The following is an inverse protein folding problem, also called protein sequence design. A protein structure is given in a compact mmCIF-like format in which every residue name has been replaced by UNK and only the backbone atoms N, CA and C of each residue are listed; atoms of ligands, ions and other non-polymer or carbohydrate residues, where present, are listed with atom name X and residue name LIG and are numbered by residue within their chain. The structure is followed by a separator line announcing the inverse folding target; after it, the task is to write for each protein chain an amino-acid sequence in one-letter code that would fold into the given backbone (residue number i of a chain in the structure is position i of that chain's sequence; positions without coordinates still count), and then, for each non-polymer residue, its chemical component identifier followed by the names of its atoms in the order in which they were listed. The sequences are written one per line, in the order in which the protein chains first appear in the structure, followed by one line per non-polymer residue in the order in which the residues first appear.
data_IF_872461440456
#
_entry.id   IF_872461440456
#
_cell.length_a   1.000
_cell.length_b   1.000
_cell.length_c   1.000
_cell.angle_alpha   90.00
_cell.angle_beta   90.00
_cell.angle_gamma   90.00
#
_symmetry.space_group_name_H-M   'P 1'
#
loop_
_entity.id
_entity.type
_entity.pdbx_description
1 polymer ?
#
# COMPACT_ATOMS: atom_id res chain seq x y z
N UNK A 1 -17.83 21.99 -3.72
CA UNK A 1 -17.47 21.37 -4.98
C UNK A 1 -16.71 20.46 -4.54
N UNK A 2 -16.86 19.11 -5.17
CA UNK A 2 -15.65 17.81 -5.23
C UNK A 2 -14.96 17.82 -5.90
N UNK A 3 -13.62 17.84 -5.85
CA UNK A 3 -12.28 17.11 -6.94
C UNK A 3 -12.13 15.96 -6.35
N UNK A 4 -12.44 15.16 -7.53
CA UNK A 4 -12.61 13.39 -7.63
C UNK A 4 -11.03 12.82 -7.98
N UNK A 5 -10.94 12.04 -7.06
CA UNK A 5 -9.63 11.84 -7.69
C UNK A 5 -8.77 11.50 -9.22
N UNK A 6 -7.53 12.74 -9.60
CA UNK A 6 -6.88 12.81 -10.13
C UNK A 6 -5.85 11.51 -10.06
N UNK A 7 -5.60 10.40 -10.84
CA UNK A 7 -4.60 9.84 -10.83
C UNK A 7 -3.56 10.65 -11.60
N UNK A 8 -2.90 11.64 -11.60
CA UNK A 8 -1.56 12.33 -11.58
C UNK A 8 -0.62 11.12 -12.33
N UNK A 9 -0.15 11.58 -13.52
CA UNK A 9 0.49 10.96 -14.57
C UNK A 9 1.70 11.44 -14.34
N UNK A 10 3.17 11.65 -13.57
CA UNK A 10 4.21 12.11 -13.95
C UNK A 10 5.09 12.93 -12.63
N UNK A 11 4.22 12.99 -11.65
CA UNK A 11 4.78 13.27 -10.46
C UNK A 11 5.54 12.23 -9.65
N UNK A 12 6.83 12.17 -9.16
CA UNK A 12 7.56 11.71 -8.27
C UNK A 12 6.16 10.88 -6.92
N UNK A 13 6.47 9.73 -6.90
CA UNK A 13 5.57 9.35 -5.45
C UNK A 13 5.77 10.06 -4.36
N UNK A 14 6.76 10.70 -3.75
CA UNK A 14 6.77 11.54 -2.75
C UNK A 14 6.41 12.60 -2.75
N UNK A 15 5.96 13.11 -3.92
CA UNK A 15 4.95 14.40 -4.02
C UNK A 15 3.82 13.47 -4.20
N UNK A 16 2.97 12.69 -3.89
CA UNK A 16 2.03 12.46 -4.43
C UNK A 16 0.88 11.32 -2.81
N UNK A 17 1.95 11.01 -2.52
CA UNK A 17 1.68 10.33 -1.20
C UNK A 17 1.35 11.22 -0.47
N UNK A 18 0.40 11.08 0.65
CA UNK A 18 0.10 11.72 1.93
C UNK A 18 0.69 11.57 3.07
N UNK A 19 1.43 12.56 3.21
CA UNK A 19 2.14 12.08 4.61
C UNK A 19 1.38 12.24 5.93
N UNK A 20 0.34 12.94 5.97
CA UNK A 20 -0.59 13.12 7.01
C UNK A 20 -2.02 12.98 7.20
N UNK A 21 -2.70 12.12 7.74
CA UNK A 21 -3.74 11.98 7.74
C UNK A 21 -5.04 13.26 8.11
N UNK A 22 -6.35 12.93 7.60
CA UNK A 22 -7.02 14.13 7.77
C UNK A 22 -7.15 15.48 9.24
N UNK A 23 -6.29 14.57 10.22
CA UNK A 23 -5.70 15.21 11.12
C UNK A 23 -4.83 15.88 11.15
N UNK A 24 -3.99 15.74 10.20
CA UNK A 24 -2.56 16.35 10.75
C UNK A 24 -1.62 15.32 11.01
N UNK A 25 -1.95 14.08 11.65
CA UNK A 25 -1.37 13.04 12.02
C UNK A 25 -0.42 12.59 11.18
N UNK A 26 0.99 12.13 11.30
CA UNK A 26 1.81 11.29 10.18
C UNK A 26 1.51 10.05 10.36
N UNK A 27 1.44 9.46 8.33
CA UNK A 27 1.19 8.24 8.72
C UNK A 27 2.68 7.33 8.78
N UNK A 28 2.47 6.06 8.57
CA UNK A 28 3.17 4.87 8.15
C UNK A 28 3.25 4.32 7.13
N UNK A 29 4.19 4.60 6.54
CA UNK A 29 4.71 3.91 5.25
C UNK A 29 5.20 2.41 5.30
N UNK A 30 4.47 1.33 4.49
CA UNK A 30 5.51 0.08 4.43
C UNK A 30 5.34 -0.24 2.76
N UNK A 31 6.23 -0.88 2.66
CA UNK A 31 6.53 -1.73 0.87
C UNK A 31 6.60 -3.41 0.98
N UNK A 32 5.60 -3.91 0.59
CA UNK A 32 5.61 -5.02 0.19
C UNK A 32 6.30 -5.37 -1.17
N UNK A 33 6.97 -6.46 -1.37
CA UNK A 33 7.14 -6.87 -2.94
C UNK A 33 6.45 -8.11 -3.16
N UNK A 34 6.28 -8.61 -4.97
CA UNK A 34 5.25 -9.41 -4.60
C UNK A 34 6.23 -9.97 -6.11
N UNK A 35 7.46 -11.00 -5.60
CA UNK A 35 8.41 -11.24 -6.44
C UNK A 35 7.89 -12.37 -7.21
N UNK A 36 7.86 -11.91 -8.49
CA UNK A 36 7.85 -12.94 -10.06
C UNK A 36 6.42 -12.41 -10.37
N UNK A 37 5.79 -11.79 -9.63
CA UNK A 37 4.30 -11.74 -10.52
C UNK A 37 4.25 -10.89 -11.87
N UNK A 38 5.05 -9.61 -12.00
CA UNK A 38 4.83 -9.25 -13.33
C UNK A 38 5.59 -10.20 -14.71
N UNK A 39 6.07 -11.26 -14.14
CA UNK A 39 6.37 -12.74 -15.02
C UNK A 39 5.33 -13.86 -15.39
N UNK A 40 4.32 -13.18 -14.83
CA UNK A 40 2.76 -14.02 -15.00
C UNK A 40 1.69 -13.88 -16.08
N UNK A 41 1.06 -14.72 -16.39
CA UNK A 41 -0.36 -14.11 -17.08
C UNK A 41 -1.11 -12.96 -17.24
N UNK A 42 -1.05 -12.59 -17.62
CA UNK A 42 -2.05 -11.15 -17.20
C UNK A 42 -3.47 -11.52 -16.23
N UNK A 43 -3.88 -12.36 -16.79
CA UNK A 43 -5.26 -12.99 -15.93
C UNK A 43 -4.69 -13.47 -14.16
N UNK A 44 -3.34 -14.17 -14.30
CA UNK A 44 -3.19 -14.42 -13.08
C UNK A 44 -2.86 -13.13 -12.06
N UNK A 45 -1.86 -12.23 -13.13
CA UNK A 45 -1.57 -10.67 -12.31
C UNK A 45 -3.03 -9.74 -11.80
N UNK A 46 -4.04 -10.17 -12.81
CA UNK A 46 -5.19 -9.60 -12.27
C UNK A 46 -5.83 -10.22 -11.10
N UNK A 47 -6.03 -11.55 -10.82
CA UNK A 47 -6.34 -12.17 -9.88
C UNK A 47 -5.66 -12.13 -8.59
N UNK A 48 -3.99 -11.95 -8.59
CA UNK A 48 -3.45 -11.19 -7.32
C UNK A 48 -3.51 -10.07 -6.70
N UNK A 49 -3.53 -9.02 -7.78
CA UNK A 49 -4.53 -7.62 -7.82
C UNK A 49 -5.81 -7.46 -7.39
N UNK A 50 -6.57 -8.58 -7.70
CA UNK A 50 -7.77 -8.51 -6.80
C UNK A 50 -8.02 -8.60 -5.05
N UNK A 51 -7.02 -9.88 -5.04
CA UNK A 51 -6.92 -10.97 -3.77
C UNK A 51 -5.85 -9.34 -3.10
N UNK A 52 -5.44 -8.86 -3.44
CA UNK A 52 -4.80 -7.51 -2.84
C UNK A 52 -5.53 -6.29 -2.16
N UNK A 53 -6.92 -5.83 -3.61
CA UNK A 53 -7.51 -4.99 -3.51
C UNK A 53 -8.48 -5.31 -1.90
N UNK A 54 -9.18 -6.59 -2.34
CA UNK A 54 -9.94 -7.22 -1.16
C UNK A 54 -9.57 -7.42 0.16
N UNK A 55 -8.13 -7.33 0.25
CA UNK A 55 -7.57 -7.17 1.37
C UNK A 55 -7.80 -5.88 1.92
N UNK A 56 -7.13 -4.62 1.35
CA UNK A 56 -7.33 -3.47 1.44
C UNK A 56 -8.31 -2.92 1.81
N UNK A 57 -9.57 -2.90 1.02
CA UNK A 57 -10.72 -2.68 1.21
C UNK A 57 -11.03 -3.19 2.76
N UNK A 58 -10.70 -4.42 3.41
CA UNK A 58 -11.27 -4.20 4.80
C UNK A 58 -10.80 -3.72 5.78
N UNK A 59 -9.71 -3.23 5.34
CA UNK A 59 -8.97 -2.30 6.07
C UNK A 59 -8.65 -0.81 5.73
N UNK A 60 -10.28 -0.41 5.13
CA UNK A 60 -10.43 0.66 4.57
C UNK A 60 -10.60 2.01 5.88
N UNK A 61 -10.63 1.20 7.09
CA UNK A 61 -10.59 1.98 8.56
C UNK A 61 -8.82 3.09 8.64
N UNK A 62 -7.88 1.95 8.30
CA UNK A 62 -6.19 1.84 8.96
C UNK A 62 -5.84 2.59 7.62
N UNK A 63 -5.81 2.04 6.37
CA UNK A 63 -5.38 2.06 5.01
C UNK A 63 -5.95 3.71 4.10
N UNK A 64 -4.73 4.61 4.27
CA UNK A 64 -4.86 5.93 3.88
C UNK A 64 -4.72 5.82 2.10
N UNK A 65 -3.21 5.53 1.85
CA UNK A 65 -3.34 5.30 0.70
C UNK A 65 -2.72 3.76 0.53
N UNK A 66 -2.52 3.37 -1.52
CA UNK A 66 -2.84 2.25 -1.41
C UNK A 66 -1.64 2.65 -2.79
N UNK A 67 -1.06 2.08 -3.27
CA UNK A 67 -0.45 1.76 -4.55
C UNK A 67 0.54 0.29 -5.18
N UNK A 68 -0.19 0.09 -6.49
CA UNK A 68 1.01 -1.26 -6.96
C UNK A 68 1.69 -0.76 -8.00
N UNK A 69 2.69 -0.92 -8.03
CA UNK A 69 3.61 -0.58 -9.31
C UNK A 69 4.35 -1.95 -9.92
N UNK A 70 3.21 -2.82 -10.57
CA UNK A 70 3.53 -4.11 -11.26
C UNK A 70 5.10 -3.98 -11.75
N UNK A 71 5.64 -2.87 -12.69
CA UNK A 71 7.39 -2.62 -12.97
C UNK A 71 8.15 -2.94 -11.95
N UNK A 72 8.34 -2.56 -10.88
CA UNK A 72 8.88 -3.06 -9.59
C UNK A 72 8.55 -4.30 -8.78
N UNK A 73 7.03 -5.14 -9.51
CA UNK A 73 6.15 -5.88 -8.35
C UNK A 73 6.29 -5.49 -6.87
N UNK A 74 5.93 -3.94 -6.92
CA UNK A 74 5.94 -3.22 -5.20
C UNK A 74 4.98 -3.06 -5.00
N UNK A 75 3.83 -3.14 -3.86
CA UNK A 75 3.30 -2.80 -3.06
C UNK A 75 3.18 -1.78 -2.18
N UNK A 76 3.26 -0.62 -2.47
CA UNK A 76 3.12 0.70 -1.45
C UNK A 76 2.14 0.67 -0.58
N UNK A 77 2.10 0.92 0.79
CA UNK A 77 0.73 1.04 1.74
C UNK A 77 1.07 2.32 3.01
N UNK A 78 0.28 2.98 2.79
CA UNK A 78 0.18 4.50 3.60
C UNK A 78 -0.97 4.10 4.71
N UNK A 79 -0.44 4.11 6.09
CA UNK A 79 -1.46 3.67 7.32
C UNK A 79 -1.96 4.93 8.42
N UNK A 80 -2.49 4.55 9.12
CA UNK A 80 -2.86 5.51 9.97
C UNK A 80 -2.02 4.53 11.06
N UNK A 81 -1.88 5.55 11.98
CA UNK A 81 -1.04 5.08 13.09
C UNK A 81 -2.11 4.66 14.04
N UNK A 82 -2.41 3.55 14.27
CA UNK A 82 -2.67 2.17 15.10
C UNK A 82 -2.61 1.07 15.10
N UNK A 83 -1.85 1.00 17.04
CA UNK A 83 -1.35 -0.46 17.15
C UNK A 83 -1.67 -1.70 16.59
N UNK A 84 -0.93 -2.56 16.18
CA UNK A 84 -1.16 -3.61 15.48
C UNK A 84 -1.42 -3.50 13.96
N UNK A 85 -1.90 -2.33 13.47
CA UNK A 85 -2.59 -2.37 12.20
C UNK A 85 -1.40 -3.20 10.91
N UNK A 86 -0.28 -2.40 10.99
CA UNK A 86 0.86 -2.69 9.71
C UNK A 86 0.62 -4.22 10.19
N UNK A 87 0.70 -5.10 11.56
CA UNK A 87 1.28 -6.34 11.71
C UNK A 87 -0.33 -7.26 11.34
N UNK A 88 -1.36 -6.69 11.63
CA UNK A 88 -2.76 -7.53 10.94
C UNK A 88 -2.59 -7.67 9.49
N UNK A 89 -2.16 -6.54 9.20
CA UNK A 89 -2.78 -5.82 7.41
C UNK A 89 -1.52 -7.12 6.91
N UNK A 90 -0.65 -6.95 7.15
CA UNK A 90 0.66 -8.00 6.43
C UNK A 90 0.24 -9.48 6.63
N UNK A 91 -0.32 -9.58 7.83
CA UNK A 91 -0.63 -11.23 7.85
C UNK A 91 -1.68 -11.58 6.81
N UNK A 92 -2.90 -10.49 6.98
CA UNK A 92 -4.16 -10.64 5.87
C UNK A 92 -3.54 -10.75 4.19
N UNK A 93 -2.83 -9.70 4.14
CA UNK A 93 -1.90 -9.85 2.58
C UNK A 93 -1.16 -11.13 2.14
N UNK A 94 -0.63 -11.71 3.74
CA UNK A 94 0.05 -12.95 3.67
C UNK A 94 -0.66 -14.29 3.19
N UNK A 95 -2.01 -14.11 3.84
CA UNK A 95 -3.01 -15.18 3.69
C UNK A 95 -3.42 -15.55 2.52
N UNK A 96 -3.49 -14.33 1.80
CA UNK A 96 -4.30 -14.22 0.57
C UNK A 96 -3.09 -14.49 -0.94
N UNK A 97 -2.03 -14.08 -0.09
CA UNK A 97 -0.64 -14.06 -1.43
C UNK A 97 0.43 -14.11 -0.74
N UNK A 98 0.60 -15.47 -0.37
CA UNK A 98 1.80 -16.20 0.28
C UNK A 98 2.93 -15.77 0.00
N UNK A 99 2.98 -14.85 -1.57
CA UNK A 99 4.05 -14.87 -2.12
C UNK A 99 4.63 -13.03 -1.49
N UNK A 100 4.00 -12.47 -0.90
CA UNK A 100 4.42 -11.10 -0.81
C UNK A 100 5.66 -10.78 0.65
N UNK A 101 6.25 -10.49 0.48
CA UNK A 101 7.52 -10.21 0.95
C UNK A 101 7.45 -8.51 1.77
N UNK A 102 7.71 -8.35 3.00
CA UNK A 102 7.62 -7.18 4.03
C UNK A 102 9.10 -6.75 3.67
N UNK A 103 9.89 -5.56 2.59
CA UNK A 103 10.83 -4.75 2.35
C UNK A 103 10.98 -3.88 3.25
N UNK A 104 10.34 -3.24 3.81
CA UNK A 104 10.35 -1.87 4.93
C UNK A 104 9.26 -1.52 5.26
N UNK A 105 9.59 -0.72 6.86
CA UNK A 105 8.53 -0.43 7.40
C UNK A 105 9.42 0.94 7.34
N UNK A 106 8.90 2.60 7.22
CA UNK A 106 9.69 3.39 7.88
C UNK A 106 8.81 3.85 9.20
N UNK A 107 9.25 3.78 10.44
CA UNK A 107 8.71 4.61 11.22
C UNK A 107 9.38 5.83 11.13
N UNK A 108 8.51 6.72 10.58
CA UNK A 108 8.27 8.71 11.05
C UNK A 108 8.63 8.95 11.84
N UNK A 109 9.81 8.09 13.02
CA UNK A 109 10.18 8.76 14.29
C UNK A 109 11.34 10.20 13.45
N UNK A 110 11.25 10.99 14.31
CA UNK A 110 11.11 12.53 13.71
C UNK A 110 12.47 12.54 13.78
N UNK A 111 12.97 13.11 12.64
CA UNK A 111 14.36 14.69 12.32
C UNK A 111 13.57 15.40 12.52
N UNK A 112 14.27 16.61 13.22
CA UNK A 112 13.92 17.90 13.30
C UNK A 112 13.48 18.50 11.97
#
# INVERSE_FOLDING_TARGET
MTETGLWRVGAPLWQTVPTRDESGMPLYDFMMLAPGLKRKSPEEIEAVLRLIRGVLERFSEVVVFADFNLSLNLLWVSLRRRPGALSMLVVALRARVPALKLVGHNPLDGIA
#
